data_IF_333083989157
#
_entry.id   IF_333083989157
#
_cell.length_a   1.000
_cell.length_b   1.000
_cell.length_c   1.000
_cell.angle_alpha   90.00
_cell.angle_beta   90.00
_cell.angle_gamma   90.00
#
_symmetry.space_group_name_H-M   'P 1'
#
loop_
_entity.id
_entity.type
_entity.pdbx_description
1 polymer ?
#
# COMPACT_ATOMS: atom_id res chain seq x y z
N UNK A 1 19.72 0.57 10.72
CA UNK A 1 20.19 0.53 8.81
C UNK A 1 18.82 -0.72 8.72
N UNK A 2 17.90 -0.50 7.75
CA UNK A 2 17.26 -1.60 7.31
C UNK A 2 17.76 -2.67 6.32
N UNK A 3 17.77 -4.01 7.08
CA UNK A 3 18.50 -5.13 6.85
C UNK A 3 18.33 -5.62 5.37
N UNK A 4 17.26 -5.01 4.59
CA UNK A 4 17.88 -5.32 3.15
C UNK A 4 17.19 -4.62 1.83
N UNK A 5 18.28 -3.44 2.42
CA UNK A 5 18.87 -2.57 1.44
C UNK A 5 19.22 -3.32 0.64
N UNK A 6 19.48 -2.94 -1.05
CA UNK A 6 19.87 -3.43 -2.13
C UNK A 6 20.23 -4.88 -2.26
N UNK A 7 18.89 -5.53 -1.58
CA UNK A 7 18.89 -7.25 -1.92
C UNK A 7 18.25 -7.29 -3.34
N UNK A 8 18.37 -8.47 -4.10
CA UNK A 8 17.57 -8.57 -4.87
C UNK A 8 16.71 -9.81 -4.55
N UNK A 9 15.51 -10.06 -5.07
CA UNK A 9 14.00 -9.88 -4.84
C UNK A 9 13.52 -11.17 -6.27
N UNK A 10 14.33 -12.39 -5.99
CA UNK A 10 14.56 -13.48 -7.65
C UNK A 10 15.29 -12.68 -8.65
N UNK A 11 14.72 -12.44 -10.03
CA UNK A 11 15.33 -11.84 -10.95
C UNK A 11 14.73 -10.37 -11.27
N UNK A 12 13.27 -10.41 -10.14
CA UNK A 12 12.44 -9.26 -10.72
C UNK A 12 12.59 -8.07 -10.47
N UNK A 13 12.90 -8.01 -8.76
CA UNK A 13 13.16 -6.50 -8.17
C UNK A 13 14.41 -6.40 -7.34
N UNK A 14 15.07 -4.93 -7.42
CA UNK A 14 16.16 -4.44 -6.37
C UNK A 14 15.10 -3.88 -5.47
N UNK A 15 15.70 -4.02 -3.99
CA UNK A 15 15.21 -3.34 -2.98
C UNK A 15 16.30 -2.29 -2.63
N UNK A 16 15.60 -0.92 -2.91
CA UNK A 16 16.61 0.31 -2.98
C UNK A 16 16.54 1.20 -1.45
N UNK A 17 15.25 2.15 -1.57
CA UNK A 17 15.08 2.69 -0.36
C UNK A 17 13.75 2.19 0.85
N UNK A 18 14.66 2.55 1.84
CA UNK A 18 13.67 2.37 2.84
C UNK A 18 12.67 3.27 3.19
N UNK A 19 11.19 3.09 3.45
CA UNK A 19 10.23 4.12 3.54
C UNK A 19 10.13 4.44 5.20
N UNK A 20 9.45 3.13 5.48
CA UNK A 20 8.49 3.11 6.97
C UNK A 20 8.53 1.71 7.07
N UNK A 21 8.81 1.41 8.53
CA UNK A 21 8.26 0.09 9.30
C UNK A 21 6.82 0.35 10.01
N UNK A 22 5.95 -0.84 9.99
CA UNK A 22 5.11 -0.94 10.13
C UNK A 22 5.09 -2.14 11.25
N UNK A 23 3.91 -2.17 12.07
CA UNK A 23 3.88 -3.44 13.05
C UNK A 23 4.26 -5.25 11.76
N UNK A 24 3.67 -4.84 10.89
CA UNK A 24 3.32 -6.28 10.22
C UNK A 24 4.48 -6.31 9.04
N UNK A 25 4.95 -5.20 8.60
CA UNK A 25 5.39 -4.80 7.19
C UNK A 25 6.74 -4.07 6.85
N UNK A 26 7.66 -4.30 6.07
CA UNK A 26 8.25 -2.92 6.00
C UNK A 26 8.28 -2.50 4.53
N UNK A 27 8.24 -1.18 4.24
CA UNK A 27 7.72 -0.69 3.15
C UNK A 27 9.24 0.11 2.62
N UNK A 28 9.33 -0.53 1.50
CA UNK A 28 10.20 0.10 0.41
C UNK A 28 10.24 0.53 -0.73
N UNK A 29 10.92 1.08 -1.21
CA UNK A 29 11.22 2.16 -2.95
C UNK A 29 12.19 0.53 -3.85
N UNK A 30 11.93 0.31 -4.71
CA UNK A 30 12.49 -0.94 -5.45
C UNK A 30 12.81 -0.08 -6.97
N UNK A 31 13.32 -1.01 -7.47
CA UNK A 31 13.34 -1.10 -9.71
C UNK A 31 12.59 -2.73 -9.59
N UNK A 32 11.92 -2.55 -10.89
CA UNK A 32 11.53 -3.64 -11.29
C UNK A 32 12.94 -4.13 -12.58
N UNK A 33 13.52 -4.68 -12.33
CA UNK A 33 14.83 -4.90 -13.23
C UNK A 33 14.17 -5.16 -14.61
N UNK A 34 13.42 -5.23 -15.29
CA UNK A 34 12.65 -5.65 -16.17
C UNK A 34 12.50 -4.39 -16.95
N UNK A 35 11.51 -3.49 -16.46
CA UNK A 35 10.99 -2.54 -16.85
C UNK A 35 11.84 -1.12 -16.71
N UNK A 36 12.86 -1.39 -15.08
CA UNK A 36 13.70 -0.28 -14.84
C UNK A 36 13.14 0.91 -14.54
N UNK A 37 11.71 0.41 -13.81
CA UNK A 37 10.92 1.61 -13.50
C UNK A 37 10.91 1.55 -11.51
N UNK A 38 10.44 2.43 -11.37
CA UNK A 38 10.43 2.41 -9.46
C UNK A 38 9.06 2.03 -9.25
N UNK A 39 8.91 0.99 -8.11
CA UNK A 39 8.14 0.10 -7.57
C UNK A 39 7.89 0.44 -6.16
N UNK A 40 6.61 0.27 -5.64
CA UNK A 40 7.02 -0.21 -4.08
C UNK A 40 6.51 -1.39 -3.72
N UNK A 41 7.41 -1.98 -2.78
CA UNK A 41 7.54 -3.19 -2.35
C UNK A 41 7.24 -3.02 -0.53
N UNK A 42 5.87 -4.12 -0.57
CA UNK A 42 5.61 -4.21 1.10
C UNK A 42 6.19 -5.43 1.39
N UNK A 43 7.17 -5.63 2.42
CA UNK A 43 7.97 -6.72 3.10
C UNK A 43 7.26 -7.12 3.77
N UNK A 44 7.03 -8.29 4.38
CA UNK A 44 6.61 -9.11 5.36
C UNK A 44 7.42 -10.24 5.59
N UNK A 45 7.86 -10.62 7.06
CA UNK A 45 9.12 -11.44 7.50
C UNK A 45 7.76 -12.78 8.11
N UNK A 46 7.78 -13.77 6.98
CA UNK A 46 6.80 -14.91 7.38
C UNK A 46 6.59 -15.27 8.94
N UNK A 47 7.95 -15.27 9.97
CA UNK A 47 7.82 -15.39 10.91
C UNK A 47 6.74 -14.84 11.80
N UNK A 48 6.77 -13.31 11.06
CA UNK A 48 6.13 -12.36 12.11
C UNK A 48 4.50 -12.04 11.63
N UNK A 49 4.14 -12.71 10.24
CA UNK A 49 2.85 -12.50 10.28
C UNK A 49 1.72 -13.41 10.56
N UNK A 50 0.66 -12.45 11.13
CA UNK A 50 -0.48 -12.78 12.35
C UNK A 50 -0.90 -13.57 10.82
N UNK A 51 -2.05 -14.54 11.83
CA UNK A 51 -3.24 -15.34 11.27
C UNK A 51 -3.97 -14.41 10.66
N UNK A 52 -4.63 -13.07 11.38
CA UNK A 52 -5.59 -12.47 10.83
C UNK A 52 -5.33 -11.31 9.44
N UNK A 53 -3.64 -11.37 9.34
CA UNK A 53 -2.68 -10.98 7.79
C UNK A 53 -3.25 -11.91 7.05
N UNK A 54 -3.46 -12.81 7.01
CA UNK A 54 -3.84 -14.06 5.92
C UNK A 54 -5.17 -14.39 5.54
N UNK A 55 -5.54 -14.18 4.22
CA UNK A 55 -6.84 -14.60 3.83
C UNK A 55 -7.11 -16.15 3.73
N UNK A 56 -8.41 -16.35 3.57
CA UNK A 56 -9.07 -18.03 3.81
C UNK A 56 -8.21 -18.44 2.46
N UNK A 57 -7.58 -17.79 1.62
CA UNK A 57 -7.01 -17.97 0.44
C UNK A 57 -5.41 -18.53 0.33
N UNK A 58 -5.11 -18.46 1.91
CA UNK A 58 -3.46 -18.22 2.20
C UNK A 58 -2.81 -17.27 1.83
N UNK A 59 -3.30 -16.11 1.37
CA UNK A 59 -2.16 -15.51 0.93
C UNK A 59 -2.31 -14.22 2.04
N UNK A 60 -1.58 -12.67 1.68
CA UNK A 60 -1.92 -12.26 2.73
C UNK A 60 -2.64 -11.34 2.21
N UNK A 61 -3.94 -10.72 3.40
CA UNK A 61 -4.76 -10.26 3.27
C UNK A 61 -4.73 -8.69 2.33
N UNK A 62 -3.88 -8.44 1.94
CA UNK A 62 -3.95 -6.65 1.47
C UNK A 62 -3.70 -7.49 -0.28
N UNK A 63 -3.00 -8.59 -0.54
CA UNK A 63 -3.29 -8.82 -1.89
C UNK A 63 -5.22 -8.98 -2.33
N UNK A 64 -5.33 -9.33 -1.47
CA UNK A 64 -7.27 -9.67 -2.08
C UNK A 64 -7.90 -8.36 -2.32
N UNK A 65 -7.57 -7.17 -1.36
CA UNK A 65 -8.14 -5.78 -1.60
C UNK A 65 -7.31 -5.33 -2.78
N UNK A 66 -6.19 -5.43 -3.33
CA UNK A 66 -5.17 -4.95 -4.46
C UNK A 66 -5.85 -5.85 -5.42
N UNK A 67 -5.84 -7.05 -5.61
CA UNK A 67 -6.93 -7.64 -6.45
C UNK A 67 -8.20 -6.61 -6.52
N UNK A 68 -9.23 -6.04 -6.22
CA UNK A 68 -9.99 -5.37 -6.66
C UNK A 68 -9.55 -4.47 -7.60
N UNK A 69 -8.76 -4.08 -8.02
CA UNK A 69 -8.15 -3.13 -8.48
C UNK A 69 -9.07 -1.99 -8.92
N UNK A 70 -9.17 -1.20 -7.83
CA UNK A 70 -10.01 -0.07 -7.82
C UNK A 70 -9.12 1.40 -7.68
N UNK A 71 -9.98 2.09 -8.85
CA UNK A 71 -9.53 3.39 -8.50
C UNK A 71 -9.07 4.74 -7.68
N UNK A 72 -7.86 4.61 -7.51
CA UNK A 72 -7.45 5.19 -6.30
C UNK A 72 -6.57 4.68 -5.20
N UNK A 73 -6.61 2.64 -5.66
CA UNK A 73 -5.74 1.97 -5.10
C UNK A 73 -3.83 1.78 -6.15
N UNK A 74 -2.98 1.65 -5.24
CA UNK A 74 -2.08 1.23 -6.17
C UNK A 74 -2.17 0.12 -6.95
N UNK A 75 -1.44 -0.21 -8.00
CA UNK A 75 -1.63 -0.87 -9.05
C UNK A 75 -0.98 -2.16 -8.62
N UNK A 76 -1.39 -3.51 -8.59
CA UNK A 76 -0.83 -4.68 -8.30
C UNK A 76 0.13 -5.26 -9.43
N UNK A 77 1.45 -5.39 -9.15
CA UNK A 77 2.23 -5.69 -10.03
C UNK A 77 2.74 -7.21 -10.37
N UNK A 78 3.16 -7.48 -8.76
CA UNK A 78 3.14 -9.01 -8.13
C UNK A 78 3.08 -8.79 -6.59
N UNK A 79 3.47 -10.36 -6.69
CA UNK A 79 3.57 -10.84 -5.22
C UNK A 79 4.44 -12.17 -5.37
N UNK A 80 5.06 -12.41 -3.85
CA UNK A 80 5.17 -14.14 -3.77
C UNK A 80 6.01 -13.93 -2.63
N UNK A 81 7.12 -15.40 -2.47
CA UNK A 81 7.89 -15.12 -1.68
C UNK A 81 9.47 -15.05 -2.01
N UNK A 82 10.43 -14.99 -1.34
CA UNK A 82 11.86 -15.46 -1.25
C UNK A 82 12.62 -15.32 0.24
N UNK A 83 13.64 -15.77 -0.12
CA UNK A 83 14.82 -16.23 1.18
C UNK A 83 16.02 -15.43 1.15
N UNK A 84 16.17 -14.50 2.05
CA UNK A 84 17.53 -13.93 2.38
C UNK A 84 17.76 -14.25 3.68
N UNK A 85 19.37 -14.29 4.13
CA UNK A 85 20.41 -14.71 5.04
C UNK A 85 19.30 -15.79 6.19
N UNK A 86 18.96 -16.80 5.13
CA UNK A 86 17.79 -17.92 6.20
C UNK A 86 16.54 -17.55 6.67
N UNK A 87 16.23 -16.55 6.09
CA UNK A 87 14.57 -15.90 6.48
C UNK A 87 14.06 -16.23 5.09
N UNK A 88 12.74 -16.09 5.53
CA UNK A 88 11.35 -16.37 4.50
C UNK A 88 10.76 -14.92 4.73
N UNK A 89 10.41 -14.34 3.21
CA UNK A 89 9.99 -13.00 3.62
C UNK A 89 8.61 -13.47 2.36
N UNK A 90 7.49 -12.84 2.31
CA UNK A 90 6.71 -12.73 1.19
C UNK A 90 7.06 -11.14 1.02
N UNK A 91 6.11 -10.71 -0.35
CA UNK A 91 6.57 -9.34 -0.87
C UNK A 91 5.15 -8.96 -1.99
N UNK A 92 5.06 -7.81 -1.61
CA UNK A 92 4.07 -7.32 -2.73
C UNK A 92 4.44 -5.99 -3.10
N UNK A 93 4.84 -6.09 -4.52
CA UNK A 93 4.84 -5.23 -5.51
C UNK A 93 4.03 -4.42 -6.38
N UNK A 94 3.66 -2.98 -5.98
CA UNK A 94 2.90 -1.87 -6.66
C UNK A 94 3.45 -1.23 -7.32
N UNK A 95 2.28 -0.59 -8.27
CA UNK A 95 3.17 0.58 -8.44
C UNK A 95 3.61 1.73 -8.20
N UNK A 96 4.77 2.47 -8.37
CA UNK A 96 5.13 3.68 -7.63
C UNK A 96 4.53 4.53 -7.73
N UNK A 97 3.90 5.34 -6.75
CA UNK A 97 3.03 6.33 -6.60
C UNK A 97 3.91 7.47 -6.40
N UNK A 98 4.30 8.55 -7.26
CA UNK A 98 4.67 9.43 -7.42
C UNK A 98 4.13 11.01 -6.78
N UNK A 99 4.25 11.48 -5.58
CA UNK A 99 4.42 12.81 -5.29
C UNK A 99 4.06 12.75 -3.91
N UNK A 100 3.27 14.18 -3.11
CA UNK A 100 3.58 13.81 -1.75
C UNK A 100 2.52 13.52 -0.80
N UNK A 101 2.29 13.32 0.12
CA UNK A 101 1.39 13.32 0.80
C UNK A 101 0.58 14.28 1.14
N UNK A 102 -1.02 14.43 1.58
CA UNK A 102 -1.45 15.50 1.94
C UNK A 102 -0.92 15.86 3.23
N UNK A 103 -0.56 15.41 4.30
CA UNK A 103 0.30 15.53 5.63
C UNK A 103 1.53 16.59 4.91
N UNK A 104 2.32 15.53 3.82
CA UNK A 104 3.51 16.79 3.32
C UNK A 104 2.95 18.17 3.00
N UNK A 105 1.93 17.85 2.17
CA UNK A 105 1.54 18.74 1.54
C UNK A 105 1.02 19.92 2.59
N UNK A 106 0.52 19.79 3.47
CA UNK A 106 -0.08 20.59 4.77
C UNK A 106 0.86 20.79 5.29
N UNK A 107 1.93 20.44 5.87
CA UNK A 107 3.30 21.11 6.06
C UNK A 107 3.93 21.87 6.07
N UNK A 108 4.46 21.86 4.37
CA UNK A 108 4.47 22.62 3.62
C UNK A 108 3.99 24.00 3.03
N UNK A 109 3.15 24.41 3.11
CA UNK A 109 1.86 25.17 3.04
C UNK A 109 1.07 25.54 4.49
N UNK A 110 0.69 25.14 5.15
CA UNK A 110 0.10 25.60 6.53
C UNK A 110 -0.85 25.09 6.61
N UNK A 111 -1.77 24.65 5.17
CA UNK A 111 -2.68 24.33 5.21
C UNK A 111 -3.51 23.78 4.02
N UNK A 112 -4.83 23.06 3.80
CA UNK A 112 -4.64 22.66 2.48
C UNK A 112 -5.75 23.47 1.79
N UNK A 113 -5.72 23.94 0.77
CA UNK A 113 -6.56 24.71 -0.07
C UNK A 113 -7.69 24.06 -0.33
N UNK A 114 -8.60 24.75 -0.33
CA UNK A 114 -10.44 24.45 -0.90
C UNK A 114 -10.55 23.70 -1.61
N UNK A 115 -10.28 23.70 -2.84
CA UNK A 115 -9.83 23.18 -3.84
C UNK A 115 -9.45 21.24 -4.04
N UNK A 116 -8.23 21.55 -3.26
CA UNK A 116 -7.26 19.84 -3.02
C UNK A 116 -8.55 19.70 -1.47
N UNK A 117 -8.83 19.77 -0.68
CA UNK A 117 -9.60 19.68 0.37
C UNK A 117 -10.98 18.69 -0.28
N UNK A 118 -11.51 19.45 -1.07
CA UNK A 118 -12.83 19.01 -1.85
C UNK A 118 -12.53 17.80 -2.74
N UNK A 119 -11.36 17.53 -3.36
CA UNK A 119 -10.89 16.80 -4.49
C UNK A 119 -10.37 15.66 -3.19
N UNK A 120 -9.81 15.53 -2.43
CA UNK A 120 -9.55 14.67 -1.78
C UNK A 120 -10.55 14.07 -0.66
N UNK A 121 -11.51 15.08 -0.54
CA UNK A 121 -12.83 14.68 0.25
C UNK A 121 -13.62 13.39 -0.54
N UNK A 122 -13.89 14.12 -1.90
CA UNK A 122 -14.45 13.64 -3.33
C UNK A 122 -13.51 12.06 -3.31
N UNK A 123 -12.48 12.46 -3.68
CA UNK A 123 -11.93 10.89 -3.70
C UNK A 123 -11.89 9.67 -2.75
N UNK A 124 -11.63 9.73 -1.25
CA UNK A 124 -11.77 9.01 -0.46
C UNK A 124 -13.18 8.44 -0.42
N UNK A 125 -14.51 9.38 -0.55
CA UNK A 125 -15.85 9.16 -0.45
C UNK A 125 -16.04 8.16 -1.28
N UNK A 126 -15.41 8.59 -2.88
CA UNK A 126 -15.99 7.47 -3.93
C UNK A 126 -15.32 5.71 -3.75
N UNK A 127 -13.99 6.14 -3.24
CA UNK A 127 -13.13 4.68 -3.21
C UNK A 127 -14.08 4.41 -1.66
N UNK A 128 -14.18 5.30 -0.62
CA UNK A 128 -15.37 4.34 0.65
C UNK A 128 -16.69 3.98 0.27
N UNK A 129 -17.46 4.19 -1.24
CA UNK A 129 -18.53 4.17 -1.41
C UNK A 129 -17.82 3.20 -2.03
N UNK A 130 -17.27 2.81 -2.95
CA UNK A 130 -17.04 1.61 -3.59
C UNK A 130 -16.62 0.19 -3.11
N UNK A 131 -15.96 0.14 -1.93
CA UNK A 131 -15.53 -0.65 -1.00
C UNK A 131 -16.88 -1.41 0.14
N UNK A 132 -17.73 0.11 0.71
CA UNK A 132 -19.06 -0.73 0.94
C UNK A 132 -20.43 -1.00 0.09
N UNK A 133 -20.45 -0.48 -1.10
CA UNK A 133 -21.37 -1.20 -1.77
C UNK A 133 -21.06 -2.60 -2.26
N UNK A 134 -20.01 -2.90 -2.16
CA UNK A 134 -19.84 -4.79 -2.13
C UNK A 134 -20.44 -5.35 -0.92
N UNK A 135 -21.19 -6.93 -1.57
CA UNK A 135 -21.74 -8.05 -0.90
C UNK A 135 -21.28 -8.04 0.57
N UNK A 136 -19.99 -8.43 0.07
CA UNK A 136 -19.18 -8.15 1.56
C UNK A 136 -18.24 -7.03 1.76
N UNK A 137 -19.02 -5.82 3.05
CA UNK A 137 -18.44 -4.87 2.58
C UNK A 137 -17.37 -4.57 3.17
N UNK A 138 -16.72 -3.57 3.08
CA UNK A 138 -15.10 -3.91 3.52
C UNK A 138 -14.59 -2.39 4.04
N UNK A 139 -13.83 -2.15 4.99
CA UNK A 139 -13.57 -1.12 5.80
C UNK A 139 -12.17 -0.18 5.76
N UNK A 140 -12.23 0.69 5.33
CA UNK A 140 -10.69 1.44 5.02
C UNK A 140 -10.10 2.03 6.64
N UNK A 141 -10.14 0.89 7.04
CA UNK A 141 -8.97 1.31 8.31
C UNK A 141 -7.71 2.15 8.37
N UNK A 142 -7.37 2.59 9.65
CA UNK A 142 -6.16 3.34 9.27
C UNK A 142 -6.03 4.16 8.32
N UNK A 143 -6.73 4.84 7.37
CA UNK A 143 -7.02 6.12 6.69
C UNK A 143 -6.11 7.38 7.23
N UNK A 144 -5.22 7.79 7.22
CA UNK A 144 -4.38 9.24 7.62
C UNK A 144 -4.05 9.95 6.42
N UNK A 145 -3.90 11.28 6.45
CA UNK A 145 -3.36 12.14 5.75
C UNK A 145 -1.98 11.61 5.32
N UNK A 146 -1.28 10.45 5.78
CA UNK A 146 0.31 10.19 5.21
C UNK A 146 0.04 9.42 4.22
N UNK A 147 -1.38 8.98 4.41
CA UNK A 147 -1.54 7.48 2.99
C UNK A 147 -1.96 7.90 2.11
N UNK A 148 -2.71 9.10 2.03
CA UNK A 148 -3.52 9.90 0.93
C UNK A 148 -2.20 10.89 0.16
N UNK A 149 -1.72 10.30 -0.99
CA UNK A 149 -1.35 11.07 -1.88
C UNK A 149 -1.81 12.12 -3.34
N UNK A 150 -1.29 12.80 -3.41
CA UNK A 150 -1.20 13.44 -4.56
C UNK A 150 -0.42 12.76 -5.85
N UNK A 151 -0.85 12.06 -6.58
CA UNK A 151 0.36 11.13 -7.30
C UNK A 151 0.12 12.22 -8.84
N UNK A 152 1.09 12.54 -9.41
CA UNK A 152 2.02 12.80 -10.32
C UNK A 152 2.72 11.97 -11.43
N UNK A 153 2.37 10.39 -11.34
CA UNK A 153 2.56 9.94 -12.01
C UNK A 153 1.91 10.16 -13.45
N UNK A 154 0.92 10.81 -13.90
CA UNK A 154 0.16 10.91 -15.05
C UNK A 154 0.29 12.51 -15.52
N UNK A 155 -0.17 12.95 -16.48
CA UNK A 155 -0.69 14.51 -16.86
C UNK A 155 -1.29 14.90 -16.25
N UNK A 156 -2.24 14.71 -15.16
CA UNK A 156 -2.71 15.10 -13.95
C UNK A 156 -2.40 14.75 -13.03
N UNK A 157 -2.50 15.35 -11.71
CA UNK A 157 -2.27 14.95 -10.39
C UNK A 157 -3.60 14.36 -10.25
N UNK A 158 -3.39 13.14 -9.55
CA UNK A 158 -4.35 12.36 -9.13
C UNK A 158 -4.15 11.66 -7.92
N UNK A 159 -5.70 11.53 -7.17
CA UNK A 159 -5.61 11.44 -5.29
C UNK A 159 -4.97 9.41 -5.28
N UNK A 160 -4.58 9.01 -4.97
CA UNK A 160 -3.95 7.84 -4.36
C UNK A 160 -3.78 7.34 -2.96
N UNK A 161 -4.15 6.36 -3.21
CA UNK A 161 -4.08 5.53 -1.58
C UNK A 161 -2.77 4.59 -1.43
N UNK A 162 -1.74 4.56 -0.04
CA UNK A 162 -0.51 4.63 -0.54
C UNK A 162 -0.14 2.81 0.00
N UNK A 163 -1.00 2.42 0.84
CA UNK A 163 -1.01 1.53 1.43
C UNK A 163 -2.40 0.82 1.44
N UNK A 164 -2.62 -0.38 2.02
CA UNK A 164 -3.64 -1.31 2.43
C UNK A 164 -3.89 -2.12 3.36
N UNK A 165 -2.83 -2.09 4.34
CA UNK A 165 -2.72 -3.09 5.12
C UNK A 165 -3.43 -3.51 6.13
N UNK A 166 -3.93 -2.24 6.49
CA UNK A 166 -5.55 -2.07 7.83
C UNK A 166 -6.58 -2.04 7.02
N UNK A 167 -6.86 -2.68 5.95
CA UNK A 167 -7.84 -2.64 5.07
C UNK A 167 -8.53 -4.20 5.53
N UNK A 168 -9.83 -4.20 5.77
CA UNK A 168 -10.52 -5.24 6.63
C UNK A 168 -12.32 -5.73 5.88
N UNK A 169 -12.28 -6.46 5.78
CA UNK A 169 -13.92 -7.19 5.75
C UNK A 169 -14.69 -6.80 7.17
N UNK A 170 -16.08 -6.00 6.74
CA UNK A 170 -16.70 -5.15 8.12
C UNK A 170 -16.98 -6.42 8.90
N UNK A 171 -17.23 -7.71 8.83
CA UNK A 171 -17.81 -9.04 9.84
C UNK A 171 -16.61 -9.10 10.52
N UNK A 172 -15.33 -9.14 10.28
CA UNK A 172 -13.83 -8.98 10.62
C UNK A 172 -13.52 -7.94 11.62
N UNK A 173 -14.06 -6.66 11.03
CA UNK A 173 -13.17 -5.55 11.96
C UNK A 173 -13.90 -5.90 13.76
N UNK A 174 -15.40 -6.11 13.74
CA UNK A 174 -16.21 -6.23 14.99
C UNK A 174 -15.63 -7.58 15.57
N UNK A 175 -14.93 -8.66 15.42
CA UNK A 175 -14.54 -9.69 15.89
C UNK A 175 -13.83 -9.55 16.95
N UNK A 176 -13.24 -8.05 17.01
CA UNK A 176 -12.43 -8.09 18.34
C UNK A 176 -12.96 -6.80 19.38
N UNK A 177 -14.03 -7.50 19.70
CA UNK A 177 -14.49 -6.53 21.00
C UNK A 177 -14.43 -7.70 22.24
#
# INVERSE_FOLDING_TARGET
>A
MSALKNVQIKTSYQIKHFIEQTSFCTLYTGIDLESSKLVNLSIYKSSKIARDDIGDDGNLRELEFLKLAIEGFPKLLSFGDFTHNLEKYRYIATEFVSGESVMDRMMRVGSLGEFDAIRVGLKISEIAHHLHSRDQAVLLNGLSLDNILFDMSDESESIKLRNLINVRHFDEAFKFR
#
